data_IF_101149210191
#
_entry.id   IF_101149210191
#
_cell.length_a   1.000
_cell.length_b   1.000
_cell.length_c   1.000
_cell.angle_alpha   90.00
_cell.angle_beta   90.00
_cell.angle_gamma   90.00
#
_symmetry.space_group_name_H-M   'P 1'
#
loop_
_entity.id
_entity.type
_entity.pdbx_description
1 polymer ?
#
# COMPACT_ATOMS: atom_id res chain seq x y z
N UNK A 1 -35.82 -0.97 -8.85
CA UNK A 1 -35.94 0.26 -9.94
C UNK A 1 -35.51 0.74 -9.90
N UNK A 2 -35.25 2.19 -11.51
CA UNK A 2 -34.67 3.50 -11.24
C UNK A 2 -34.94 3.96 -10.34
N UNK A 3 -36.23 3.91 -9.44
CA UNK A 3 -36.28 5.02 -8.20
C UNK A 3 -36.14 4.96 -6.89
N UNK A 4 -35.13 3.49 -6.75
CA UNK A 4 -34.19 3.31 -5.85
C UNK A 4 -33.11 3.89 -5.90
N UNK A 5 -32.88 4.38 -6.96
CA UNK A 5 -31.00 5.19 -7.00
C UNK A 5 -31.29 6.89 -6.85
N UNK A 6 -31.79 6.96 -7.35
CA UNK A 6 -32.60 8.47 -7.65
C UNK A 6 -32.75 8.99 -6.16
N UNK A 7 -32.07 9.52 -5.41
CA UNK A 7 -32.60 9.85 -4.04
C UNK A 7 -32.61 11.18 -4.27
N UNK A 8 -33.54 12.04 -3.09
CA UNK A 8 -33.50 13.47 -2.50
C UNK A 8 -33.08 13.77 -0.80
N UNK A 9 -31.73 14.28 -0.67
CA UNK A 9 -31.02 14.30 0.25
C UNK A 9 -31.18 15.83 0.74
N UNK A 10 -30.88 16.24 2.39
CA UNK A 10 -31.09 17.49 2.83
C UNK A 10 -29.26 17.58 3.66
N UNK A 11 -29.09 18.32 2.92
CA UNK A 11 -27.23 18.80 3.64
C UNK A 11 -27.03 20.07 3.90
N UNK A 12 -26.28 20.15 5.12
CA UNK A 12 -26.25 21.49 6.10
C UNK A 12 -25.17 21.94 5.19
N UNK A 13 -24.81 23.14 4.82
CA UNK A 13 -23.95 23.63 3.92
C UNK A 13 -23.60 25.06 4.23
N UNK A 14 -22.70 25.43 5.03
CA UNK A 14 -22.37 27.00 5.00
C UNK A 14 -23.64 27.70 6.22
N UNK A 15 -24.43 26.58 7.03
CA UNK A 15 -25.31 26.79 8.05
C UNK A 15 -26.84 26.95 7.22
N UNK A 16 -26.75 26.84 5.97
CA UNK A 16 -28.06 26.57 5.24
C UNK A 16 -28.25 24.93 5.25
N UNK A 17 -29.67 25.06 4.83
CA UNK A 17 -29.84 23.31 4.30
C UNK A 17 -30.36 23.64 2.97
N UNK A 18 -29.80 22.74 1.98
CA UNK A 18 -29.97 22.09 0.95
C UNK A 18 -30.73 20.75 0.36
N UNK A 19 -31.93 21.09 -0.72
CA UNK A 19 -32.23 19.69 -0.84
C UNK A 19 -31.08 19.05 -2.33
N UNK A 20 -30.61 18.38 -2.07
CA UNK A 20 -29.49 17.57 -3.31
C UNK A 20 -29.88 16.40 -3.88
N UNK A 21 -30.33 16.31 -5.10
CA UNK A 21 -31.04 14.79 -5.62
C UNK A 21 -29.91 14.56 -7.06
N UNK A 22 -29.67 13.29 -6.75
CA UNK A 22 -28.66 12.38 -7.51
C UNK A 22 -28.81 10.94 -7.29
N UNK A 23 -27.85 10.11 -7.81
CA UNK A 23 -27.15 8.85 -7.46
C UNK A 23 -26.49 8.55 -6.67
N UNK A 24 -25.77 9.86 -5.96
CA UNK A 24 -25.18 9.88 -4.65
C UNK A 24 -25.45 9.04 -3.57
N UNK A 25 -24.18 8.22 -3.07
CA UNK A 25 -25.05 7.71 -1.56
C UNK A 25 -25.12 8.88 -0.33
N UNK A 26 -25.97 8.82 0.63
CA UNK A 26 -26.43 9.60 1.67
C UNK A 26 -24.86 9.68 2.40
N UNK A 27 -23.94 9.06 2.65
CA UNK A 27 -22.87 8.48 3.17
C UNK A 27 -21.82 9.70 2.45
N UNK A 28 -21.92 9.65 0.94
CA UNK A 28 -20.88 10.09 -0.01
C UNK A 28 -21.23 11.75 0.01
N UNK A 29 -22.57 11.97 0.48
CA UNK A 29 -23.04 13.21 0.33
C UNK A 29 -22.88 14.17 1.86
N UNK A 30 -23.06 13.34 3.03
CA UNK A 30 -22.65 13.97 4.19
C UNK A 30 -20.33 14.04 4.24
N UNK A 31 -19.60 13.07 3.47
CA UNK A 31 -18.76 13.48 3.44
C UNK A 31 -18.11 14.93 2.37
N UNK A 32 -18.73 15.15 1.73
CA UNK A 32 -18.91 16.39 0.84
C UNK A 32 -19.03 17.18 1.44
N UNK A 33 -20.20 17.19 2.15
CA UNK A 33 -20.55 18.50 2.96
C UNK A 33 -20.06 19.01 3.59
N UNK A 34 -19.54 17.72 4.52
CA UNK A 34 -18.40 17.97 5.39
C UNK A 34 -17.14 18.26 5.34
N UNK A 35 -16.72 17.82 4.35
CA UNK A 35 -15.42 18.78 3.69
C UNK A 35 -15.98 20.42 3.09
N UNK A 36 -16.61 20.66 2.65
CA UNK A 36 -17.08 22.18 2.37
C UNK A 36 -17.21 22.60 3.28
N UNK A 37 -18.08 22.50 4.52
CA UNK A 37 -18.05 22.89 5.76
C UNK A 37 -16.78 23.45 6.35
N UNK A 38 -16.00 22.32 6.16
CA UNK A 38 -14.24 22.56 6.83
C UNK A 38 -13.66 23.82 5.99
N UNK A 39 -13.64 23.82 4.95
CA UNK A 39 -13.39 24.69 3.94
C UNK A 39 -13.94 25.78 3.75
N UNK A 40 -15.20 26.24 4.10
CA UNK A 40 -16.02 27.44 4.41
C UNK A 40 -15.57 28.18 5.96
N UNK A 41 -15.28 27.34 6.67
CA UNK A 41 -14.74 27.74 7.95
C UNK A 41 -13.56 28.15 8.02
N UNK A 42 -12.53 27.29 7.09
CA UNK A 42 -10.92 27.61 7.10
C UNK A 42 -11.32 29.28 6.26
N UNK A 43 -11.91 29.17 5.75
CA UNK A 43 -11.49 30.62 4.56
C UNK A 43 -12.20 31.86 5.73
N UNK A 44 -13.66 31.76 6.30
CA UNK A 44 -13.86 32.50 6.88
C UNK A 44 -13.36 33.14 8.27
N UNK A 45 -11.97 32.53 8.65
CA UNK A 45 -11.09 33.05 9.95
C UNK A 45 -10.12 33.88 9.03
N UNK A 46 -10.06 34.15 7.60
CA UNK A 46 -9.51 34.83 7.58
C UNK A 46 -9.85 36.70 7.03
N UNK A 47 -9.76 37.74 7.73
CA UNK A 47 -9.67 38.76 7.73
C UNK A 47 -10.07 39.21 6.60
N UNK A 48 -8.98 39.20 5.58
CA UNK A 48 -9.14 39.57 4.12
C UNK A 48 -9.89 38.85 3.16
N UNK A 49 -10.53 37.45 3.72
CA UNK A 49 -11.54 36.87 3.21
C UNK A 49 -13.52 37.65 3.59
N UNK A 50 -13.16 37.67 4.54
CA UNK A 50 -14.44 38.08 5.43
C UNK A 50 -14.81 39.76 4.96
N UNK A 51 -13.93 40.42 4.13
CA UNK A 51 -13.78 41.71 3.75
C UNK A 51 -14.68 41.38 2.23
N UNK A 52 -14.20 41.12 1.37
CA UNK A 52 -14.56 40.65 0.05
C UNK A 52 -16.14 40.48 0.23
N UNK A 53 -16.37 40.62 -1.49
CA UNK A 53 -18.23 40.67 -1.49
C UNK A 53 -18.54 39.36 -1.48
N UNK A 54 -19.77 38.64 -1.75
CA UNK A 54 -20.10 37.27 -1.81
C UNK A 54 -19.53 36.10 -2.98
N UNK A 55 -19.88 37.07 -4.08
CA UNK A 55 -19.45 36.61 -5.29
C UNK A 55 -17.40 36.38 -5.50
N UNK A 56 -17.03 37.73 -4.56
CA UNK A 56 -15.24 37.10 -4.63
C UNK A 56 -14.93 36.08 -3.28
N UNK A 57 -15.82 35.98 -2.11
CA UNK A 57 -15.64 34.97 -1.71
C UNK A 57 -15.63 33.76 -2.02
N UNK A 58 -17.08 33.52 -2.91
CA UNK A 58 -17.41 32.14 -3.63
C UNK A 58 -16.20 31.86 -4.74
N UNK A 59 -15.60 32.53 -5.37
CA UNK A 59 -14.52 32.78 -6.06
C UNK A 59 -12.91 31.84 -5.06
N UNK A 60 -12.84 32.71 -4.30
CA UNK A 60 -11.90 32.52 -3.59
C UNK A 60 -12.04 30.79 -2.67
N UNK A 61 -13.06 30.77 -2.68
CA UNK A 61 -13.58 29.14 -2.01
C UNK A 61 -13.31 28.46 -2.71
N UNK A 62 -13.84 28.60 -4.29
CA UNK A 62 -14.05 27.34 -5.44
C UNK A 62 -11.83 27.13 -5.74
N UNK A 63 -11.23 28.21 -5.79
CA UNK A 63 -10.26 27.78 -5.84
C UNK A 63 -9.48 27.57 -5.04
N UNK A 64 -9.63 27.48 -3.62
CA UNK A 64 -8.96 26.87 -2.74
C UNK A 64 -9.62 25.28 -2.95
N UNK A 65 -10.59 24.55 -3.05
CA UNK A 65 -11.24 23.53 -3.31
C UNK A 65 -10.34 23.11 -4.67
N UNK A 66 -9.99 23.41 -5.85
CA UNK A 66 -9.87 23.62 -6.95
C UNK A 66 -8.00 23.17 -6.55
N UNK A 67 -7.48 23.96 -5.92
CA UNK A 67 -6.00 23.21 -5.21
C UNK A 67 -5.81 22.46 -4.52
N UNK A 68 -6.96 22.10 -3.78
CA UNK A 68 -6.81 20.57 -2.78
C UNK A 68 -6.61 19.51 -3.91
N UNK A 69 -7.97 19.62 -4.96
CA UNK A 69 -8.03 18.82 -6.00
C UNK A 69 -6.97 18.61 -7.00
N UNK A 70 -6.32 19.46 -6.81
CA UNK A 70 -5.08 19.53 -7.86
C UNK A 70 -3.93 18.83 -7.15
N UNK A 71 -3.57 19.17 -5.77
CA UNK A 71 -2.39 18.82 -4.98
C UNK A 71 -3.01 17.05 -4.51
N UNK A 72 -4.05 16.66 -4.39
CA UNK A 72 -4.19 15.44 -4.21
C UNK A 72 -4.05 14.16 -5.82
N UNK A 73 -4.53 15.45 -6.66
CA UNK A 73 -4.13 14.33 -8.22
C UNK A 73 -2.40 13.91 -8.36
N UNK A 74 -1.85 14.94 -7.76
CA UNK A 74 -0.59 14.91 -7.75
C UNK A 74 0.12 14.02 -7.07
N UNK A 75 -0.49 13.70 -5.93
CA UNK A 75 -0.23 12.66 -4.81
C UNK A 75 -1.03 11.69 -5.56
N UNK A 76 -1.50 11.47 -5.81
CA UNK A 76 -2.09 10.61 -6.35
C UNK A 76 -1.48 9.33 -7.49
N UNK A 77 -0.58 10.39 -8.50
CA UNK A 77 0.29 10.48 -9.87
C UNK A 77 1.48 9.68 -9.27
N UNK A 78 2.12 10.38 -8.31
CA UNK A 78 3.11 9.93 -7.01
C UNK A 78 3.44 8.69 -6.50
N UNK A 79 1.94 8.25 -5.95
CA UNK A 79 2.02 7.44 -5.00
C UNK A 79 1.48 5.80 -6.18
N UNK A 80 1.02 6.34 -7.44
CA UNK A 80 0.94 5.31 -8.77
C UNK A 80 2.47 4.90 -9.12
N UNK A 81 3.25 5.85 -8.57
CA UNK A 81 4.45 5.69 -9.59
C UNK A 81 5.74 4.76 -8.31
N UNK A 82 5.54 5.31 -7.11
CA UNK A 82 5.88 4.67 -5.83
C UNK A 82 5.58 3.18 -5.72
N UNK A 83 4.27 2.73 -6.47
CA UNK A 83 3.54 1.68 -6.50
C UNK A 83 4.24 0.26 -7.58
N UNK A 84 4.68 1.14 -8.95
CA UNK A 84 4.98 0.37 -9.42
C UNK A 84 6.27 0.09 -9.07
N UNK A 85 6.95 1.21 -8.52
CA UNK A 85 8.49 0.53 -8.14
C UNK A 85 8.55 -0.21 -7.37
N UNK A 86 7.63 -0.25 -5.92
CA UNK A 86 7.53 -1.48 -5.49
C UNK A 86 7.35 -2.68 -5.56
N UNK A 87 6.44 -2.71 -6.79
CA UNK A 87 5.99 -3.84 -7.52
C UNK A 87 7.29 -4.50 -8.15
N UNK A 88 8.26 -3.50 -8.83
CA UNK A 88 9.41 -4.31 -9.56
C UNK A 88 10.36 -4.90 -8.67
N UNK A 89 10.48 -3.91 -7.35
CA UNK A 89 11.30 -4.40 -6.11
C UNK A 89 10.71 -5.87 -5.53
N UNK A 90 9.33 -6.07 -5.45
CA UNK A 90 8.73 -7.46 -5.02
C UNK A 90 9.15 -8.53 -6.09
N UNK A 91 9.09 -7.96 -7.44
CA UNK A 91 9.39 -8.95 -8.25
C UNK A 91 10.99 -9.20 -8.63
N UNK A 92 11.78 -8.48 -7.82
CA UNK A 92 12.95 -8.93 -8.21
C UNK A 92 13.23 -10.09 -7.28
N UNK A 93 12.73 -9.57 -5.38
CA UNK A 93 13.15 -10.41 -4.40
C UNK A 93 12.51 -11.60 -4.42
N UNK A 94 11.35 -11.87 -5.35
CA UNK A 94 10.84 -12.67 -5.66
C UNK A 94 11.97 -13.94 -6.17
N UNK A 95 12.14 -13.22 -7.14
CA UNK A 95 13.31 -13.99 -8.19
C UNK A 95 14.52 -14.51 -7.14
N UNK A 96 15.27 -13.36 -6.28
CA UNK A 96 15.93 -13.75 -5.44
C UNK A 96 16.36 -14.71 -4.45
N UNK A 97 15.13 -14.77 -3.91
CA UNK A 97 14.30 -15.93 -3.09
C UNK A 97 14.50 -17.11 -3.79
N UNK A 98 13.85 -17.08 -4.97
CA UNK A 98 13.88 -18.53 -5.43
C UNK A 98 15.56 -18.87 -6.07
N UNK A 99 16.13 -17.98 -6.12
CA UNK A 99 17.56 -18.37 -6.36
C UNK A 99 18.24 -18.80 -5.67
N UNK A 100 17.57 -18.01 -4.23
CA UNK A 100 18.27 -18.47 -3.00
C UNK A 100 17.72 -20.11 -2.39
N UNK A 101 16.84 -20.07 -2.51
CA UNK A 101 16.34 -21.34 -2.33
C UNK A 101 16.82 -22.86 -3.04
N UNK A 102 17.11 -22.51 -4.44
CA UNK A 102 17.39 -23.38 -5.50
C UNK A 102 19.03 -23.74 -4.59
N UNK A 103 20.03 -22.92 -4.17
CA UNK A 103 21.15 -22.91 -4.00
C UNK A 103 21.09 -23.56 -2.32
N UNK A 104 19.67 -23.31 -1.50
CA UNK A 104 19.63 -24.05 0.14
C UNK A 104 19.96 -25.26 -0.72
N UNK A 105 18.70 -25.77 -1.32
CA UNK A 105 18.50 -27.37 -1.25
C UNK A 105 19.73 -27.79 -2.18
N UNK A 106 20.46 -27.74 -2.98
CA UNK A 106 21.75 -27.68 -3.38
C UNK A 106 22.78 -27.78 -2.00
N UNK A 107 23.10 -27.06 -1.43
CA UNK A 107 23.94 -27.17 -0.49
C UNK A 107 23.50 -28.35 0.56
N UNK A 108 22.17 -28.17 0.88
CA UNK A 108 21.85 -29.62 1.81
C UNK A 108 21.88 -30.59 1.17
N UNK A 109 21.70 -31.18 -0.47
CA UNK A 109 21.84 -32.13 -1.08
C UNK A 109 23.37 -32.58 -0.86
N UNK A 110 24.64 -31.60 -1.29
CA UNK A 110 25.90 -31.95 -1.24
C UNK A 110 26.49 -32.20 0.33
N UNK A 111 25.42 -31.52 1.38
CA UNK A 111 25.65 -32.26 2.72
C UNK A 111 25.19 -33.11 3.17
N UNK A 112 24.16 -33.61 2.61
CA UNK A 112 23.45 -34.97 2.78
C UNK A 112 25.18 -36.30 2.41
N UNK A 113 25.29 -36.16 1.08
CA UNK A 113 26.47 -36.84 0.65
C UNK A 113 27.66 -36.58 1.60
N UNK A 114 27.74 -35.65 1.28
CA UNK A 114 29.17 -35.41 2.69
C UNK A 114 29.47 -36.40 3.64
N UNK A 115 28.04 -36.43 4.59
CA UNK A 115 27.65 -37.00 5.80
C UNK A 115 27.62 -38.47 5.51
N UNK A 116 26.96 -38.98 4.90
CA UNK A 116 27.16 -40.71 4.09
C UNK A 116 28.57 -40.74 3.49
N UNK A 117 29.23 -40.29 2.85
CA UNK A 117 30.74 -40.27 2.56
C UNK A 117 31.47 -40.40 3.58
N UNK A 118 31.07 -39.51 4.39
CA UNK A 118 32.05 -39.71 5.73
C UNK A 118 31.63 -40.63 6.40
N UNK A 119 30.45 -41.36 6.59
CA UNK A 119 30.08 -42.30 7.30
C UNK A 119 31.27 -43.74 6.85
N UNK A 120 30.69 -43.30 5.45
CA UNK A 120 31.28 -44.78 5.14
C UNK A 120 33.21 -44.59 4.98
N UNK A 121 33.73 -43.42 5.39
CA UNK A 121 35.31 -43.54 5.49
C UNK A 121 35.86 -43.83 6.49
N UNK A 122 34.73 -43.46 8.00
CA UNK A 122 34.83 -43.51 9.17
C UNK A 122 34.69 -45.34 9.16
N UNK A 123 33.50 -45.84 8.99
CA UNK A 123 33.64 -47.86 8.45
C UNK A 123 35.44 -47.93 8.22
N UNK A 124 35.19 -48.33 6.92
CA UNK A 124 36.56 -47.99 6.42
C UNK A 124 37.31 -48.29 7.13
N UNK A 125 38.04 -47.12 7.64
CA UNK A 125 39.04 -47.07 8.75
C UNK A 125 38.57 -47.78 9.95
N UNK A 126 37.88 -48.00 10.31
CA UNK A 126 37.16 -48.47 11.83
C UNK A 126 37.89 -50.50 10.92
N UNK A 127 37.36 -50.97 9.82
CA UNK A 127 37.81 -51.99 9.21
C UNK A 127 39.12 -52.35 9.01
N UNK A 128 40.29 -51.29 8.62
CA UNK A 128 41.01 -51.46 8.07
C UNK A 128 42.03 -51.35 9.65
N UNK A 129 41.54 -50.84 10.64
CA UNK A 129 42.09 -50.47 11.73
C UNK A 129 42.59 -52.00 12.30
N UNK A 130 41.00 -53.22 12.50
CA UNK A 130 40.96 -54.22 13.03
C UNK A 130 41.50 -55.14 12.00
N UNK A 131 41.40 -55.26 10.56
CA UNK A 131 42.80 -56.00 9.44
C UNK A 131 44.60 -55.60 10.06
N UNK A 132 44.40 -54.33 10.61
CA UNK A 132 45.62 -53.77 10.84
C UNK A 132 46.52 -55.38 12.49
N UNK A 133 45.85 -54.89 13.88
CA UNK A 133 45.68 -55.75 14.15
C UNK A 133 45.44 -56.85 14.33
N UNK A 134 45.19 -57.58 13.94
CA UNK A 134 44.67 -59.36 13.30
C UNK A 134 46.79 -59.27 12.45
N UNK A 135 46.54 -58.72 11.53
CA UNK A 135 47.90 -59.02 11.31
C UNK A 135 49.16 -58.63 11.99
N UNK A 136 49.14 -57.84 13.05
CA UNK A 136 50.18 -58.02 14.30
C UNK A 136 50.33 -59.21 15.17
N UNK A 137 49.08 -60.02 15.10
CA UNK A 137 48.90 -61.24 16.13
C UNK A 137 49.86 -62.52 15.06
#
# INVERSE_FOLDING_TARGET
GLGDVYKRQEVLIGGKVFTLSGFESEEYLQKVSTYLNHKIDECGNSDGYRKQSAETRSILLALNIADDYFKAKKQGSTLESDIEAKDKEMYDLKHELISVQIKLENAEKAMDKLKEENKELQMKIVQLETEMKNKKK
#
